data_IF_030721021347
#
_entry.id   IF_030721021347
#
_cell.length_a   1.000
_cell.length_b   1.000
_cell.length_c   1.000
_cell.angle_alpha   90.00
_cell.angle_beta   90.00
_cell.angle_gamma   90.00
#
_symmetry.space_group_name_H-M   'P 1'
#
loop_
_entity.id
_entity.type
_entity.pdbx_description
1 polymer ?
#
# COMPACT_ATOMS: atom_id res chain seq x y z
N UNK A 1 -8.50 1.30 -0.03
CA UNK A 1 -7.23 2.48 0.92
C UNK A 1 -8.04 3.57 1.28
N UNK A 2 -7.42 3.72 2.21
CA UNK A 2 -8.35 5.27 2.91
C UNK A 2 -7.01 6.14 3.16
N UNK A 3 -7.00 7.49 3.33
CA UNK A 3 -5.60 8.35 3.63
C UNK A 3 -6.19 9.46 4.44
N UNK A 4 -5.61 9.74 5.28
CA UNK A 4 -6.03 10.77 6.15
C UNK A 4 -5.77 12.26 5.51
N UNK A 5 -6.25 13.45 5.85
CA UNK A 5 -6.03 15.04 5.69
C UNK A 5 -4.81 15.27 6.22
N UNK A 6 -3.67 16.28 5.81
CA UNK A 6 -2.43 16.05 5.56
C UNK A 6 -2.49 16.84 7.15
N UNK A 7 -3.48 17.40 7.68
CA UNK A 7 -3.46 18.32 9.28
C UNK A 7 -4.21 17.83 10.33
N UNK A 8 -5.47 16.69 10.27
CA UNK A 8 -6.07 15.81 11.01
C UNK A 8 -6.05 14.42 10.87
N UNK A 9 -4.77 13.70 9.52
CA UNK A 9 -5.56 12.28 9.86
C UNK A 9 -6.25 11.55 9.44
N UNK A 10 -6.74 10.61 10.17
CA UNK A 10 -7.58 9.50 9.95
C UNK A 10 -8.53 9.52 10.70
N UNK A 11 -10.08 9.89 10.40
CA UNK A 11 -10.98 9.51 11.83
C UNK A 11 -10.87 8.26 12.27
N UNK A 12 -11.16 8.37 13.45
CA UNK A 12 -11.14 7.49 14.28
C UNK A 12 -12.38 5.91 14.21
N UNK A 13 -13.89 6.71 13.63
CA UNK A 13 -14.75 5.98 12.61
C UNK A 13 -14.06 5.19 11.65
N UNK A 14 -13.24 5.82 10.53
CA UNK A 14 -12.36 5.28 9.44
C UNK A 14 -11.40 4.03 10.05
N UNK A 15 -10.66 4.86 11.31
CA UNK A 15 -9.87 3.70 11.69
C UNK A 15 -10.29 2.22 12.42
N UNK A 16 -11.22 3.00 13.07
CA UNK A 16 -11.98 1.28 13.55
C UNK A 16 -12.98 0.50 12.40
N UNK A 17 -13.20 0.99 11.31
CA UNK A 17 -13.64 0.40 10.46
C UNK A 17 -13.14 -0.57 9.17
N UNK A 18 -11.45 -0.21 9.84
CA UNK A 18 -10.77 -0.44 8.68
C UNK A 18 -9.93 -1.87 8.94
N UNK A 19 -9.52 -2.74 7.99
CA UNK A 19 -9.40 -4.20 8.35
C UNK A 19 -7.87 -4.36 8.37
N UNK A 20 -6.78 -3.27 8.27
CA UNK A 20 -5.48 -3.44 8.55
C UNK A 20 -5.29 -1.85 8.32
N UNK A 21 -4.33 -1.47 9.35
CA UNK A 21 -3.88 -0.22 9.82
C UNK A 21 -2.26 0.00 9.40
N UNK A 22 -2.05 0.59 8.35
CA UNK A 22 -0.43 0.48 7.41
C UNK A 22 -0.23 2.12 7.86
N UNK A 23 1.72 1.78 8.20
CA UNK A 23 2.25 3.29 7.71
C UNK A 23 3.62 3.21 6.99
N UNK A 24 3.90 4.46 6.48
CA UNK A 24 5.18 4.28 6.10
C UNK A 24 5.99 4.96 6.75
N UNK A 25 7.00 3.57 7.31
CA UNK A 25 8.41 4.19 7.80
C UNK A 25 8.46 5.49 7.27
N UNK A 26 9.09 6.24 8.31
CA UNK A 26 9.78 7.99 8.01
C UNK A 26 11.13 7.62 8.36
N UNK A 27 12.25 8.40 7.66
CA UNK A 27 13.23 8.44 8.78
C UNK A 27 13.57 9.98 8.42
N UNK A 28 14.28 10.64 9.44
CA UNK A 28 14.76 12.01 9.62
C UNK A 28 13.65 12.70 10.27
N UNK A 29 13.10 14.10 10.41
CA UNK A 29 12.73 14.56 11.20
C UNK A 29 11.59 15.22 10.64
N UNK A 30 11.16 14.75 9.54
CA UNK A 30 9.31 14.78 8.44
C UNK A 30 8.26 14.43 9.79
N UNK A 31 7.46 14.83 9.96
CA UNK A 31 6.30 13.85 11.23
C UNK A 31 5.36 13.07 10.05
N UNK A 32 4.77 13.56 9.00
CA UNK A 32 4.79 12.85 7.46
C UNK A 32 5.15 13.15 5.86
N UNK A 33 4.57 12.37 5.54
CA UNK A 33 4.84 12.43 4.17
C UNK A 33 3.61 13.18 3.08
N UNK A 34 3.94 13.95 2.43
CA UNK A 34 2.75 14.37 1.46
C UNK A 34 1.61 13.42 1.33
N UNK A 35 0.64 13.73 1.13
CA UNK A 35 -0.61 12.52 1.04
C UNK A 35 -0.75 11.31 -0.31
N UNK A 36 -0.44 12.73 -1.37
CA UNK A 36 -0.10 12.47 -2.98
C UNK A 36 0.76 10.86 -2.81
N UNK A 37 1.95 11.68 -2.50
CA UNK A 37 3.33 10.66 -2.43
C UNK A 37 3.09 9.31 -1.76
N UNK A 38 2.43 9.33 -0.24
CA UNK A 38 1.96 8.25 0.43
C UNK A 38 1.05 7.26 -0.10
N UNK A 39 -0.29 7.54 -0.65
CA UNK A 39 -0.69 7.11 -1.62
C UNK A 39 -0.03 6.29 -2.88
N UNK A 40 1.04 7.15 -3.60
CA UNK A 40 1.91 6.33 -4.74
C UNK A 40 2.37 5.46 -4.52
N UNK A 41 3.07 5.33 -3.36
CA UNK A 41 4.03 4.38 -2.60
C UNK A 41 3.01 3.21 -2.21
N UNK A 42 1.85 3.20 -1.78
CA UNK A 42 0.93 2.67 -1.29
C UNK A 42 -0.11 1.68 -2.33
N UNK A 43 -0.26 2.67 -2.90
CA UNK A 43 -0.73 2.13 -4.48
C UNK A 43 0.50 1.17 -6.09
N UNK A 44 1.24 1.81 -5.15
CA UNK A 44 2.84 0.52 -6.14
C UNK A 44 2.67 -0.50 -5.42
N UNK A 45 2.93 -0.60 -4.37
CA UNK A 45 3.50 -2.11 -3.55
C UNK A 45 1.95 -3.01 -3.24
N UNK A 46 0.82 -2.46 -3.45
CA UNK A 46 -0.09 -3.36 -3.46
C UNK A 46 -0.81 -3.81 -5.03
N UNK A 47 -0.22 -2.70 -5.87
CA UNK A 47 0.31 -3.44 -6.97
C UNK A 47 1.14 -4.70 -7.15
N UNK A 48 2.06 -4.49 -7.04
CA UNK A 48 3.49 -5.46 -6.58
C UNK A 48 2.97 -6.85 -6.07
N UNK A 49 2.38 -6.55 -5.21
CA UNK A 49 1.59 -7.79 -4.53
C UNK A 49 0.82 -8.48 -4.91
N UNK A 50 -0.13 -7.77 -5.59
CA UNK A 50 -0.61 -8.45 -6.71
C UNK A 50 -0.28 -9.18 -8.27
N UNK A 51 0.49 -8.36 -8.72
CA UNK A 51 1.18 -9.29 -9.73
C UNK A 51 2.09 -9.99 -9.07
N UNK A 52 1.25 -11.17 -8.90
CA UNK A 52 2.01 -12.53 -8.85
C UNK A 52 2.84 -13.24 -10.05
N UNK A 53 3.71 -13.77 -9.69
CA UNK A 53 4.95 -14.04 -10.82
C UNK A 53 3.87 -15.05 -11.61
N UNK A 54 3.54 -14.92 -12.76
CA UNK A 54 2.96 -16.08 -13.62
C UNK A 54 3.70 -17.27 -13.08
N UNK A 55 3.39 -18.18 -12.64
CA UNK A 55 4.11 -19.22 -13.27
C UNK A 55 3.98 -20.01 -13.94
N UNK A 56 4.69 -19.62 -14.97
CA UNK A 56 4.51 -20.56 -15.92
C UNK A 56 4.03 -22.10 -15.89
N UNK A 57 3.04 -22.54 -16.42
CA UNK A 57 2.79 -24.54 -16.30
C UNK A 57 3.75 -24.78 -17.34
N UNK A 58 4.10 -25.75 -16.43
CA UNK A 58 5.77 -26.53 -17.15
C UNK A 58 6.06 -26.73 -18.71
N UNK A 59 6.32 -26.53 -19.41
CA UNK A 59 6.18 -26.84 -21.00
C UNK A 59 5.93 -28.08 -21.30
N UNK A 60 4.91 -28.71 -22.26
CA UNK A 60 4.65 -29.55 -22.93
C UNK A 60 5.98 -30.89 -23.27
N UNK A 61 6.42 -31.51 -22.63
CA UNK A 61 7.65 -32.19 -23.02
C UNK A 61 7.60 -32.78 -24.23
N UNK A 62 7.47 -32.44 -25.33
CA UNK A 62 7.40 -32.70 -26.80
C UNK A 62 7.66 -34.07 -27.46
N UNK A 63 7.04 -34.98 -27.21
CA UNK A 63 6.95 -36.39 -27.52
C UNK A 63 6.57 -36.91 -28.91
#
# INVERSE_FOLDING_TARGET
LVLGHESQGISSEMTNAADKLVRIPIIGRAESLNVAIAAAVLLFEAARQRATPRVMPPEPLST
#
